data_IF_220156991441
#
_entry.id   IF_220156991441
#
_cell.length_a   1.000
_cell.length_b   1.000
_cell.length_c   1.000
_cell.angle_alpha   90.00
_cell.angle_beta   90.00
_cell.angle_gamma   90.00
#
_symmetry.space_group_name_H-M   'P 1'
#
loop_
_entity.id
_entity.type
_entity.pdbx_description
1 polymer ?
#
# COMPACT_ATOMS: atom_id res chain seq x y z
N UNK A 1 11.35 39.56 -1.16
CA UNK A 1 10.38 39.70 -0.26
C UNK A 1 9.47 39.62 -1.26
N UNK A 2 8.68 38.51 -0.54
CA UNK A 2 7.24 37.94 -0.93
C UNK A 2 6.01 39.18 -0.89
N UNK A 3 5.46 39.81 -1.62
CA UNK A 3 4.76 40.25 -1.48
C UNK A 3 3.43 39.34 -1.48
N UNK A 4 2.22 39.66 -0.34
CA UNK A 4 1.14 39.18 -0.37
C UNK A 4 0.39 39.68 -1.36
N UNK A 5 -0.85 38.71 -2.49
CA UNK A 5 -1.50 39.77 -3.23
C UNK A 5 -0.47 39.45 -4.84
N UNK A 6 0.17 39.05 -4.89
CA UNK A 6 0.85 38.68 -6.52
C UNK A 6 0.77 37.26 -6.79
N UNK A 7 0.05 36.41 -6.22
CA UNK A 7 -1.01 34.94 -6.73
C UNK A 7 -2.30 35.47 -7.65
N UNK A 8 -1.62 34.38 -8.53
CA UNK A 8 -2.84 34.32 -9.46
C UNK A 8 -4.07 33.80 -8.51
N UNK A 9 -5.70 34.33 -8.67
CA UNK A 9 -6.66 33.61 -7.99
C UNK A 9 -6.93 32.59 -8.41
N UNK A 10 -8.06 31.65 -7.50
CA UNK A 10 -8.55 29.98 -8.21
C UNK A 10 -9.15 30.63 -8.92
N UNK A 11 -9.96 31.42 -8.80
CA UNK A 11 -11.34 31.72 -9.91
C UNK A 11 -11.00 32.66 -11.40
N UNK A 12 -9.50 33.28 -11.01
CA UNK A 12 -8.99 33.15 -12.33
C UNK A 12 -8.37 32.19 -13.06
N UNK A 13 -7.25 31.45 -12.39
CA UNK A 13 -6.96 29.94 -13.43
C UNK A 13 -8.71 29.31 -13.43
N UNK A 14 -9.50 29.21 -12.21
CA UNK A 14 -10.81 28.24 -12.96
C UNK A 14 -11.29 28.86 -14.22
N UNK A 15 -11.37 30.00 -14.48
CA UNK A 15 -12.07 30.88 -15.43
C UNK A 15 -11.31 31.01 -16.61
N UNK A 16 -10.07 30.59 -17.03
CA UNK A 16 -9.36 30.12 -18.44
C UNK A 16 -9.48 29.29 -19.46
N UNK A 17 -10.25 30.09 -20.24
CA UNK A 17 -10.59 29.02 -21.41
C UNK A 17 -9.30 28.94 -22.12
N UNK A 18 -8.76 27.53 -22.13
CA UNK A 18 -7.47 26.61 -22.58
C UNK A 18 -7.91 26.24 -23.86
N UNK A 19 -8.95 26.81 -24.55
CA UNK A 19 -8.95 26.19 -26.13
C UNK A 19 -9.25 27.89 -26.93
N UNK A 20 -8.68 29.04 -26.35
CA UNK A 20 -8.57 30.24 -26.64
C UNK A 20 -6.96 30.26 -27.85
N UNK A 21 -7.31 29.99 -28.75
CA UNK A 21 -6.17 29.42 -29.91
C UNK A 21 -5.64 31.01 -29.93
N UNK A 22 -5.82 32.01 -29.46
CA UNK A 22 -5.19 33.39 -29.55
C UNK A 22 -4.36 33.42 -28.17
N UNK A 23 -4.57 32.62 -27.33
CA UNK A 23 -3.99 33.22 -25.98
C UNK A 23 -3.16 31.45 -25.69
N UNK A 24 -3.00 30.79 -26.27
CA UNK A 24 -2.83 28.90 -25.58
C UNK A 24 -2.61 28.28 -27.33
N UNK A 25 -1.26 28.03 -27.53
CA UNK A 25 -1.15 26.83 -28.46
C UNK A 25 -1.28 25.65 -27.78
N UNK A 26 -1.93 24.87 -28.73
CA UNK A 26 -2.12 23.13 -28.24
C UNK A 26 -1.15 22.14 -29.42
N UNK A 27 -0.13 21.57 -28.06
CA UNK A 27 0.52 20.84 -28.46
C UNK A 27 0.50 19.47 -28.20
N UNK A 28 0.21 18.40 -29.23
CA UNK A 28 0.04 17.12 -28.43
C UNK A 28 1.20 16.34 -28.89
N UNK A 29 2.17 16.46 -27.22
CA UNK A 29 2.84 15.33 -27.54
C UNK A 29 2.86 14.08 -27.52
N UNK A 30 2.86 13.28 -28.34
CA UNK A 30 2.14 12.46 -28.70
C UNK A 30 2.85 11.00 -27.73
N UNK A 31 4.54 11.01 -27.79
CA UNK A 31 5.12 10.24 -26.52
C UNK A 31 4.57 10.44 -24.92
N UNK A 32 4.00 11.33 -24.55
CA UNK A 32 3.24 11.58 -23.60
C UNK A 32 1.25 11.07 -23.07
N UNK A 33 1.36 10.90 -24.47
CA UNK A 33 -0.02 9.94 -24.43
C UNK A 33 0.00 8.74 -24.57
N UNK A 34 1.14 8.01 -24.66
CA UNK A 34 1.58 6.75 -24.89
C UNK A 34 0.86 6.61 -23.24
N UNK A 35 1.62 7.37 -21.79
CA UNK A 35 0.70 7.07 -20.84
C UNK A 35 -0.61 7.08 -20.53
N UNK A 36 -1.33 7.61 -21.63
CA UNK A 36 -2.54 7.37 -21.16
C UNK A 36 -3.76 5.76 -21.83
N UNK A 37 -4.23 5.64 -20.57
CA UNK A 37 -4.97 3.86 -20.54
C UNK A 37 -6.19 4.27 -20.17
N UNK A 38 -7.08 3.46 -20.50
CA UNK A 38 -8.43 3.19 -20.23
C UNK A 38 -8.51 1.78 -19.48
N UNK A 39 -9.49 1.78 -18.18
CA UNK A 39 -9.78 0.90 -17.36
C UNK A 39 -11.26 1.16 -16.92
N UNK A 40 -11.77 -0.09 -16.84
CA UNK A 40 -13.00 -0.41 -16.31
C UNK A 40 -12.75 -1.84 -15.24
N UNK A 41 -13.11 -1.94 -13.92
CA UNK A 41 -13.44 -2.86 -13.06
C UNK A 41 -14.68 -3.09 -12.97
N UNK A 42 -15.30 -4.05 -12.41
CA UNK A 42 -16.65 -4.51 -11.82
C UNK A 42 -16.37 -5.41 -10.77
N UNK A 43 -16.87 -5.20 -9.86
CA UNK A 43 -16.31 -6.08 -8.51
C UNK A 43 -18.13 -6.80 -8.14
N UNK A 44 -18.61 -8.25 -8.39
CA UNK A 44 -19.35 -8.26 -7.96
C UNK A 44 -19.29 -9.26 -6.45
N UNK A 45 -19.78 -8.86 -4.90
CA UNK A 45 -18.76 -9.53 -3.85
C UNK A 45 -20.41 -10.08 -2.87
N UNK A 46 -20.05 -11.17 -2.31
CA UNK A 46 -21.17 -11.48 -1.20
C UNK A 46 -20.69 -11.66 -0.12
N UNK A 47 -21.18 -11.67 1.03
CA UNK A 47 -20.39 -12.05 2.26
C UNK A 47 -21.21 -12.63 3.18
N UNK A 48 -20.94 -13.96 3.95
CA UNK A 48 -21.47 -13.80 5.15
C UNK A 48 -21.07 -14.09 6.69
N UNK A 49 -21.74 -13.68 7.53
CA UNK A 49 -21.13 -12.84 9.08
C UNK A 49 -21.81 -13.65 10.06
N UNK A 50 -21.17 -14.63 11.19
CA UNK A 50 -21.68 -15.27 12.21
C UNK A 50 -21.05 -14.74 13.24
N UNK A 51 -21.36 -14.65 14.41
CA UNK A 51 -21.27 -13.95 15.44
C UNK A 51 -21.85 -14.79 16.73
N UNK A 52 -20.61 -15.30 17.30
CA UNK A 52 -21.04 -16.10 18.62
C UNK A 52 -20.40 -15.93 20.20
N UNK A 53 -21.73 -15.51 21.03
CA UNK A 53 -20.54 -15.62 22.57
C UNK A 53 -20.88 -16.65 23.16
N UNK A 54 -19.85 -17.54 23.77
CA UNK A 54 -19.67 -18.41 23.93
C UNK A 54 -19.29 -18.59 25.55
N UNK A 55 -20.55 -18.78 26.47
CA UNK A 55 -20.72 -18.34 28.12
C UNK A 55 -20.33 -16.62 27.98
N UNK A 56 -19.65 -16.34 28.98
CA UNK A 56 -19.04 -14.90 29.55
C UNK A 56 -18.13 -14.46 28.96
N UNK A 57 -17.19 -15.00 28.61
CA UNK A 57 -15.98 -14.70 28.41
C UNK A 57 -15.07 -15.06 26.64
N UNK A 58 -15.86 -15.66 25.76
CA UNK A 58 -15.53 -15.98 24.71
C UNK A 58 -16.44 -15.41 23.39
N UNK A 59 -16.15 -14.35 22.37
CA UNK A 59 -16.69 -13.97 21.54
C UNK A 59 -16.02 -14.54 20.30
N UNK A 60 -16.55 -15.26 19.15
CA UNK A 60 -15.91 -15.97 18.23
C UNK A 60 -17.05 -15.10 16.84
N UNK A 61 -15.85 -14.46 16.22
CA UNK A 61 -16.59 -14.42 14.88
C UNK A 61 -16.15 -14.75 13.77
N UNK A 62 -16.72 -15.27 12.52
CA UNK A 62 -16.38 -16.03 11.64
C UNK A 62 -17.06 -15.41 10.38
N UNK A 63 -16.39 -14.79 9.18
CA UNK A 63 -16.49 -14.43 8.00
C UNK A 63 -15.93 -15.16 6.74
N UNK A 64 -17.22 -14.90 5.99
CA UNK A 64 -16.48 -16.00 4.47
C UNK A 64 -17.30 -14.11 3.53
N UNK A 65 -16.12 -13.76 2.61
CA UNK A 65 -16.98 -13.04 1.91
C UNK A 65 -15.90 -13.58 0.16
N UNK A 66 -16.86 -13.23 -0.69
CA UNK A 66 -16.38 -14.08 -2.18
C UNK A 66 -16.71 -12.66 -2.94
N UNK A 67 -15.46 -12.51 -3.63
CA UNK A 67 -15.15 -11.34 -4.49
C UNK A 67 -14.75 -11.98 -6.01
N UNK A 68 -16.28 -11.69 -7.08
CA UNK A 68 -15.72 -11.96 -8.63
C UNK A 68 -15.43 -10.48 -9.24
N UNK A 69 -14.22 -10.20 -9.90
CA UNK A 69 -13.51 -9.12 -10.15
C UNK A 69 -13.65 -9.70 -11.59
N UNK A 70 -14.25 -8.51 -12.39
CA UNK A 70 -13.67 -8.58 -14.08
C UNK A 70 -13.27 -6.96 -14.28
N UNK A 71 -12.22 -7.20 -14.74
CA UNK A 71 -11.06 -5.90 -15.42
C UNK A 71 -11.54 -5.70 -16.85
N UNK A 72 -11.50 -4.45 -17.60
CA UNK A 72 -11.42 -4.55 -19.07
C UNK A 72 -10.43 -2.76 -18.88
N UNK A 73 -9.23 -3.27 -19.91
CA UNK A 73 -8.32 -1.96 -20.26
C UNK A 73 -7.88 -2.07 -21.43
N UNK A 74 -7.83 -1.08 -21.57
CA UNK A 74 -7.10 -0.75 -22.99
C UNK A 74 -5.51 0.16 -22.83
N UNK A 75 -4.53 0.17 -23.36
CA UNK A 75 -3.62 1.28 -23.17
C UNK A 75 -3.20 1.72 -24.53
N UNK A 76 -2.09 2.53 -24.72
CA UNK A 76 -1.64 3.25 -25.54
C UNK A 76 -0.30 2.90 -26.12
N UNK A 77 0.00 2.62 -26.95
CA UNK A 77 1.34 2.44 -27.71
C UNK A 77 1.96 3.57 -28.42
N UNK A 78 3.09 3.84 -27.91
CA UNK A 78 3.92 4.87 -29.00
C UNK A 78 4.54 4.39 -29.90
N UNK A 79 5.06 4.52 -31.65
CA UNK A 79 5.67 4.51 -32.08
C UNK A 79 6.78 5.49 -32.25
N UNK A 80 7.98 5.33 -32.10
CA UNK A 80 8.89 6.34 -32.37
C UNK A 80 9.46 6.42 -33.86
N UNK A 81 9.09 6.22 -34.70
CA UNK A 81 9.56 5.97 -35.53
C UNK A 81 8.60 6.44 -36.82
N UNK A 82 6.70 6.54 -36.42
CA UNK A 82 6.10 7.00 -36.71
C UNK A 82 5.71 8.47 -36.16
N UNK A 83 6.40 8.56 -35.15
CA UNK A 83 6.03 9.74 -33.88
C UNK A 83 4.38 9.77 -33.87
N UNK A 84 3.92 8.51 -33.72
CA UNK A 84 2.38 8.63 -33.59
C UNK A 84 2.26 7.84 -32.09
N UNK A 85 0.88 7.95 -31.34
CA UNK A 85 0.17 7.15 -30.38
C UNK A 85 -0.77 6.25 -30.76
N UNK A 86 -0.64 5.21 -30.89
CA UNK A 86 -1.89 4.09 -31.36
C UNK A 86 -2.60 3.40 -30.15
N UNK A 87 -4.32 3.66 -29.76
CA UNK A 87 -4.57 2.91 -29.06
C UNK A 87 -4.29 1.15 -29.18
N UNK A 88 -4.22 0.57 -27.43
CA UNK A 88 -4.13 -0.92 -28.28
C UNK A 88 -5.67 -1.34 -28.24
N UNK A 89 -5.86 -2.65 -28.38
CA UNK A 89 -7.44 -3.17 -28.31
C UNK A 89 -7.66 -3.47 -26.41
N UNK A 90 -8.68 -3.38 -26.66
CA UNK A 90 -9.36 -4.19 -25.22
C UNK A 90 -9.18 -5.23 -24.54
N UNK A 91 -8.35 -5.69 -23.63
CA UNK A 91 -8.23 -6.72 -22.98
C UNK A 91 -8.95 -6.92 -21.81
N UNK A 92 -9.37 -8.16 -21.39
CA UNK A 92 -10.15 -8.37 -19.81
C UNK A 92 -9.64 -9.61 -19.44
N UNK A 93 -9.67 -9.68 -17.96
CA UNK A 93 -9.34 -10.70 -17.25
C UNK A 93 -10.43 -10.49 -16.02
N UNK A 94 -11.08 -11.68 -15.28
CA UNK A 94 -11.57 -12.27 -15.05
C UNK A 94 -11.11 -12.92 -13.22
N UNK A 95 -11.26 -12.45 -12.30
CA UNK A 95 -10.72 -13.94 -11.52
C UNK A 95 -11.87 -13.78 -9.86
N UNK A 96 -11.95 -14.91 -9.38
CA UNK A 96 -12.06 -15.04 -8.04
C UNK A 96 -11.86 -14.99 -6.38
N UNK A 97 -12.49 -14.88 -5.99
CA UNK A 97 -11.59 -14.48 -4.40
C UNK A 97 -12.25 -15.08 -3.50
N UNK A 98 -11.20 -15.79 -2.73
CA UNK A 98 -12.39 -16.45 -1.44
C UNK A 98 -11.60 -15.58 0.10
N UNK A 99 -12.54 -15.30 0.81
CA UNK A 99 -11.49 -14.24 1.81
C UNK A 99 -12.53 -14.67 2.89
N UNK A 100 -11.82 -15.86 3.35
CA UNK A 100 -12.16 -16.10 4.99
C UNK A 100 -11.94 -15.32 5.97
N UNK A 101 -12.22 -15.42 6.99
CA UNK A 101 -11.73 -14.45 8.51
C UNK A 101 -12.48 -15.26 9.78
N UNK A 102 -11.47 -15.20 10.96
CA UNK A 102 -11.82 -15.72 12.34
C UNK A 102 -11.42 -14.90 12.74
N UNK A 103 -11.88 -14.32 13.87
CA UNK A 103 -11.84 -13.52 15.34
C UNK A 103 -12.12 -14.38 16.30
N UNK A 104 -11.40 -14.27 17.32
CA UNK A 104 -11.73 -14.72 18.70
C UNK A 104 -11.12 -13.80 19.77
N UNK A 105 -12.30 -13.49 20.71
CA UNK A 105 -11.77 -12.32 21.66
C UNK A 105 -12.10 -13.50 22.81
N UNK A 106 -11.22 -13.22 23.82
CA UNK A 106 -11.50 -13.63 25.14
C UNK A 106 -11.41 -13.06 26.15
N UNK A 107 -12.14 -12.38 27.18
CA UNK A 107 -12.14 -11.78 28.66
C UNK A 107 -11.37 -12.63 29.44
N UNK A 108 -9.96 -12.08 29.71
CA UNK A 108 -9.40 -12.80 30.89
C UNK A 108 -10.56 -12.42 32.33
N UNK A 109 -10.33 -11.23 32.27
CA UNK A 109 -10.91 -10.42 33.20
C UNK A 109 -11.73 -9.32 32.77
N UNK A 110 -12.70 -8.25 33.67
CA UNK A 110 -12.96 -7.02 32.93
C UNK A 110 -12.00 -6.05 32.41
N UNK A 111 -10.52 -6.25 32.86
CA UNK A 111 -9.81 -5.11 32.60
C UNK A 111 -8.89 -5.82 31.36
N UNK A 112 -8.78 -6.90 31.45
CA UNK A 112 -7.68 -7.85 30.35
C UNK A 112 -8.20 -8.43 29.45
N UNK A 113 -8.11 -8.50 28.13
CA UNK A 113 -8.67 -9.39 26.68
C UNK A 113 -7.61 -9.79 25.80
N UNK A 114 -7.76 -10.89 26.00
CA UNK A 114 -6.59 -11.36 24.54
C UNK A 114 -7.88 -11.36 23.34
N UNK A 115 -7.20 -11.30 21.91
CA UNK A 115 -7.52 -11.28 20.49
C UNK A 115 -6.16 -12.25 19.70
N UNK A 116 -7.35 -13.04 18.84
CA UNK A 116 -6.79 -14.07 18.03
C UNK A 116 -7.36 -13.80 16.40
N UNK A 117 -6.62 -13.59 15.71
CA UNK A 117 -7.30 -13.15 14.07
C UNK A 117 -6.58 -14.07 13.09
N UNK A 118 -7.16 -14.74 12.37
CA UNK A 118 -7.08 -15.05 11.17
C UNK A 118 -7.61 -14.26 9.49
N UNK A 119 -7.45 -13.76 8.62
CA UNK A 119 -7.88 -12.92 7.81
C UNK A 119 -6.92 -13.41 6.63
N UNK A 120 -7.43 -13.49 5.50
CA UNK A 120 -7.06 -13.16 4.19
C UNK A 120 -7.27 -12.13 3.31
N UNK A 121 -6.48 -11.65 3.21
CA UNK A 121 -6.88 -10.28 2.14
C UNK A 121 -6.08 -10.23 1.06
N UNK A 122 -6.56 -9.07 0.17
CA UNK A 122 -5.72 -8.69 -1.54
C UNK A 122 -5.43 -7.48 -1.66
N UNK A 123 -4.67 -7.55 -2.39
CA UNK A 123 -4.06 -6.32 -3.17
C UNK A 123 -4.59 -6.32 -4.34
N UNK A 124 -5.12 -5.37 -5.23
CA UNK A 124 -5.18 -5.85 -6.53
C UNK A 124 -3.78 -4.76 -7.44
N UNK A 125 -3.43 -5.40 -8.63
CA UNK A 125 -2.88 -3.99 -9.40
C UNK A 125 -3.29 -3.01 -9.44
N UNK A 126 -2.21 -1.86 -9.91
CA UNK A 126 -2.64 -0.43 -9.79
C UNK A 126 -3.29 -0.80 -11.79
N UNK A 127 -4.15 0.09 -12.12
CA UNK A 127 -4.61 0.15 -13.04
C UNK A 127 -3.65 0.40 -14.61
N UNK A 128 -3.00 1.27 -14.35
CA UNK A 128 -1.63 1.57 -15.17
C UNK A 128 -0.53 0.81 -15.38
N UNK A 129 -0.45 0.05 -14.12
CA UNK A 129 0.21 -1.94 -14.31
C UNK A 129 -0.32 -2.31 -15.38
N UNK A 130 -1.58 -2.74 -15.02
CA UNK A 130 -2.32 -3.87 -15.92
C UNK A 130 -2.29 -3.33 -17.58
N UNK A 131 -2.09 -1.66 -17.83
CA UNK A 131 -2.60 -0.75 -19.19
C UNK A 131 -1.17 -1.79 -20.18
N UNK A 132 -1.51 -2.30 -21.33
CA UNK A 132 -1.16 -2.78 -21.88
C UNK A 132 -0.40 -1.48 -22.71
N UNK A 133 0.76 -0.83 -22.21
CA UNK A 133 0.87 0.49 -22.38
C UNK A 133 2.40 -0.10 -23.14
N UNK A 134 2.89 1.00 -23.78
CA UNK A 134 4.47 0.60 -24.25
C UNK A 134 5.39 1.96 -24.56
N UNK A 135 5.64 2.53 -23.60
CA UNK A 135 6.35 3.85 -23.36
C UNK A 135 8.07 3.79 -23.84
N UNK A 136 8.65 4.41 -24.96
CA UNK A 136 9.97 4.29 -25.25
C UNK A 136 10.36 5.47 -25.21
N UNK A 137 11.68 5.81 -24.41
CA UNK A 137 12.20 6.95 -24.34
C UNK A 137 13.69 7.12 -24.90
N UNK A 138 13.64 7.45 -26.39
CA UNK A 138 14.67 7.08 -27.00
C UNK A 138 16.00 8.42 -26.89
N UNK A 139 15.77 9.22 -26.31
CA UNK A 139 16.86 10.33 -25.11
C UNK A 139 17.66 9.13 -24.49
N UNK A 140 16.81 8.83 -23.29
CA UNK A 140 17.44 7.37 -22.51
C UNK A 140 17.83 5.91 -22.96
N UNK A 141 17.38 5.75 -24.01
CA UNK A 141 17.31 4.43 -24.75
C UNK A 141 17.00 3.33 -23.63
N UNK A 142 15.31 3.96 -22.97
CA UNK A 142 14.78 2.97 -22.14
C UNK A 142 13.29 2.82 -22.36
N UNK A 143 12.77 1.34 -22.09
CA UNK A 143 11.59 1.51 -22.18
C UNK A 143 10.96 0.34 -21.55
N UNK A 144 9.69 1.12 -20.79
CA UNK A 144 8.36 0.54 -20.34
C UNK A 144 7.57 0.16 -20.66
N UNK A 145 7.08 -1.11 -20.06
CA UNK A 145 5.79 -1.61 -20.28
C UNK A 145 4.93 -1.78 -19.23
N UNK A 146 3.55 -1.84 -19.13
CA UNK A 146 2.65 -2.68 -18.69
C UNK A 146 2.30 -3.96 -18.56
N UNK A 147 1.88 -4.53 -18.08
CA UNK A 147 1.60 -6.27 -18.03
C UNK A 147 0.63 -6.30 -17.34
N UNK A 148 -0.30 -6.98 -18.72
CA UNK A 148 -1.76 -7.47 -18.54
C UNK A 148 -2.13 -9.04 -17.30
N UNK A 149 -1.18 -9.40 -17.41
CA UNK A 149 -0.88 -10.78 -16.77
C UNK A 149 -0.91 -10.53 -15.08
N UNK A 150 -0.83 -9.48 -14.76
CA UNK A 150 -1.13 -8.79 -12.97
C UNK A 150 -2.13 -9.92 -12.70
N UNK A 151 -1.41 -10.57 -11.40
CA UNK A 151 -2.47 -11.00 -10.31
C UNK A 151 -2.38 -10.53 -8.99
N UNK A 152 -3.81 -10.54 -8.60
CA UNK A 152 -3.76 -9.87 -7.62
C UNK A 152 -3.05 -10.62 -6.18
N UNK A 153 -2.17 -9.59 -5.15
CA UNK A 153 -1.20 -10.07 -4.30
C UNK A 153 -2.18 -10.75 -3.14
N UNK A 154 -1.88 -11.72 -2.79
CA UNK A 154 -2.78 -12.59 -1.20
C UNK A 154 -2.59 -12.20 -0.53
N UNK A 155 -2.63 -12.23 0.80
CA UNK A 155 -2.16 -11.85 2.47
C UNK A 155 -2.91 -12.84 3.53
N UNK A 156 -2.02 -13.91 3.68
CA UNK A 156 -2.71 -14.34 4.96
C UNK A 156 -1.79 -13.84 6.20
N UNK A 157 -2.83 -13.56 6.84
CA UNK A 157 -2.88 -12.80 7.99
C UNK A 157 -3.18 -13.28 9.47
N UNK A 158 -2.18 -13.43 10.47
CA UNK A 158 -2.34 -14.07 11.77
C UNK A 158 -1.78 -13.07 12.83
N UNK A 159 -2.39 -13.19 14.10
CA UNK A 159 -2.25 -11.87 14.76
C UNK A 159 -2.85 -12.53 16.09
N UNK A 160 -2.50 -11.95 16.68
CA UNK A 160 -2.56 -12.42 18.17
C UNK A 160 -1.77 -11.18 19.32
N UNK A 161 -2.94 -10.96 20.06
CA UNK A 161 -3.01 -9.27 20.78
C UNK A 161 -3.46 -9.70 22.18
N UNK A 162 -3.07 -8.75 23.79
CA UNK A 162 -3.48 -9.05 24.70
C UNK A 162 -3.95 -7.34 24.78
N UNK A 163 -4.81 -6.64 25.49
CA UNK A 163 -4.95 -5.33 26.21
C UNK A 163 -5.49 -5.36 27.34
N UNK A 164 -4.66 -4.45 27.70
CA UNK A 164 -5.31 -4.28 29.06
C UNK A 164 -5.52 -2.67 29.47
N UNK A 165 -6.99 -2.73 29.87
CA UNK A 165 -7.61 -1.27 30.52
C UNK A 165 -7.14 -0.72 31.47
N UNK A 166 -6.79 0.14 32.15
CA UNK A 166 -6.95 0.75 33.12
C UNK A 166 -8.33 1.68 33.63
N UNK A 167 -8.34 1.15 34.47
CA UNK A 167 -9.44 1.54 35.72
C UNK A 167 -9.84 3.56 35.54
N UNK A 168 -8.54 4.43 34.85
CA UNK A 168 -8.50 5.84 34.47
C UNK A 168 -8.46 5.19 32.68
N UNK A 169 -8.38 7.02 32.34
CA UNK A 169 -8.58 6.71 31.14
C UNK A 169 -6.97 6.34 30.86
N UNK A 170 -6.99 5.37 30.27
CA UNK A 170 -5.75 4.17 29.16
C UNK A 170 -5.41 2.95 29.05
N UNK A 171 -4.50 2.85 28.10
CA UNK A 171 -4.54 1.02 27.73
C UNK A 171 -2.94 0.64 27.27
N UNK A 172 -2.67 -0.42 27.87
CA UNK A 172 -1.09 -0.81 27.43
C UNK A 172 -1.78 -2.17 26.48
N UNK A 173 -1.38 -2.45 25.13
CA UNK A 173 -1.68 -3.34 24.20
C UNK A 173 -0.18 -3.75 23.44
N UNK A 174 -0.22 -5.53 23.74
CA UNK A 174 0.83 -5.83 22.90
C UNK A 174 0.41 -6.86 21.63
N UNK A 175 1.14 -7.26 21.07
CA UNK A 175 0.81 -7.98 20.14
C UNK A 175 1.91 -8.68 19.13
N UNK A 176 1.58 -10.01 18.52
CA UNK A 176 2.12 -10.24 17.53
C UNK A 176 1.35 -10.68 16.37
N UNK A 177 2.29 -10.48 15.28
CA UNK A 177 1.55 -10.59 14.03
C UNK A 177 2.68 -10.99 12.81
N UNK A 178 1.77 -12.36 11.90
CA UNK A 178 2.38 -12.92 11.25
C UNK A 178 1.48 -12.61 9.69
N UNK A 179 2.21 -12.47 8.80
CA UNK A 179 1.65 -12.30 7.44
C UNK A 179 2.29 -13.14 6.09
N UNK A 180 1.98 -13.96 5.31
CA UNK A 180 2.19 -14.52 4.40
C UNK A 180 1.52 -14.00 3.31
N UNK A 181 2.39 -13.48 2.19
CA UNK A 181 2.21 -12.55 1.39
C UNK A 181 2.69 -13.18 -0.23
N UNK A 182 1.36 -13.35 -0.92
CA UNK A 182 1.94 -14.55 -2.48
C UNK A 182 1.33 -13.35 -3.22
N UNK A 183 2.31 -13.70 -4.95
CA UNK A 183 2.03 -12.81 -5.73
C UNK A 183 2.39 -11.34 -5.46
N UNK A 184 2.75 -10.45 -4.69
CA UNK A 184 3.45 -9.40 -4.38
C UNK A 184 3.94 -8.72 -6.12
N UNK A 185 3.65 -7.52 -5.71
CA UNK A 185 3.90 -7.40 -7.71
C UNK A 185 5.15 -6.20 -7.02
N UNK A 186 5.85 -5.96 -7.88
CA UNK A 186 7.25 -4.98 -8.05
C UNK A 186 7.48 -4.65 -9.72
N UNK A 187 8.10 -3.42 -9.48
CA UNK A 187 8.54 -2.76 -10.78
C UNK A 187 9.73 -3.43 -11.40
N UNK A 188 10.08 -4.54 -11.90
CA UNK A 188 11.01 -5.10 -12.54
C UNK A 188 12.07 -4.35 -13.37
N UNK A 189 13.36 -4.11 -13.43
CA UNK A 189 14.27 -3.13 -14.14
C UNK A 189 15.21 -4.23 -14.50
N UNK A 190 15.68 -4.34 -16.19
CA UNK A 190 16.49 -5.02 -16.24
C UNK A 190 17.34 -4.21 -17.50
N UNK A 191 18.61 -4.10 -17.07
CA UNK A 191 19.47 -3.54 -18.13
C UNK A 191 19.89 -4.49 -19.29
N UNK A 192 20.14 -3.58 -20.53
CA UNK A 192 21.05 -3.78 -21.98
C UNK A 192 19.70 -5.25 -21.87
N UNK A 193 18.44 -5.05 -22.30
CA UNK A 193 17.57 -5.74 -22.97
C UNK A 193 17.12 -5.89 -23.85
N UNK A 194 16.76 -7.08 -25.07
CA UNK A 194 16.20 -7.29 -26.17
C UNK A 194 14.83 -6.96 -26.30
N UNK A 195 14.24 -6.00 -26.73
CA UNK A 195 12.75 -6.13 -26.80
C UNK A 195 12.47 -6.21 -28.27
N UNK A 196 11.98 -7.00 -28.99
CA UNK A 196 11.49 -6.51 -30.32
C UNK A 196 12.39 -6.47 -31.39
N UNK A 197 13.71 -6.86 -30.80
CA UNK A 197 15.24 -6.81 -31.90
C UNK A 197 15.74 -5.81 -31.04
N UNK A 198 15.47 -4.86 -30.37
CA UNK A 198 16.00 -3.49 -30.31
C UNK A 198 17.03 -3.45 -28.76
N UNK A 199 17.82 -3.50 -28.58
CA UNK A 199 18.48 -3.81 -27.38
C UNK A 199 18.17 -2.16 -26.69
N UNK A 200 17.50 -1.94 -25.27
CA UNK A 200 17.61 -1.42 -24.88
C UNK A 200 18.26 -1.48 -23.19
N UNK A 201 18.74 -0.12 -23.10
CA UNK A 201 19.51 0.35 -21.80
C UNK A 201 18.96 -0.12 -20.83
N UNK A 202 17.59 0.16 -20.86
CA UNK A 202 16.89 0.55 -19.60
C UNK A 202 15.36 -0.59 -19.62
N UNK A 203 15.12 -1.39 -19.48
CA UNK A 203 13.82 -2.52 -19.50
C UNK A 203 12.68 -1.86 -18.14
N UNK A 204 11.72 -1.48 -18.02
CA UNK A 204 10.52 -1.83 -16.56
C UNK A 204 9.37 -2.01 -16.74
N UNK A 205 9.01 -3.30 -15.84
CA UNK A 205 7.89 -4.08 -16.33
C UNK A 205 7.29 -4.40 -14.71
N UNK A 206 6.45 -4.01 -14.52
CA UNK A 206 5.34 -4.41 -13.34
C UNK A 206 4.95 -5.93 -12.95
N UNK A 207 5.65 -6.72 -12.30
CA UNK A 207 5.46 -8.01 -12.27
C UNK A 207 4.89 -9.22 -10.85
N UNK A 208 4.33 -9.77 -10.85
CA UNK A 208 4.11 -10.49 -9.54
C UNK A 208 5.78 -11.43 -9.42
N UNK A 209 5.70 -11.28 -8.42
CA UNK A 209 7.37 -11.47 -7.86
C UNK A 209 7.56 -12.10 -7.20
N UNK A 210 7.11 -13.35 -6.80
CA UNK A 210 6.93 -14.20 -5.55
C UNK A 210 6.64 -14.40 -4.35
N UNK A 211 6.86 -15.01 -3.11
CA UNK A 211 6.29 -14.47 -1.68
C UNK A 211 7.18 -13.87 -0.77
N UNK A 212 6.51 -13.73 0.13
CA UNK A 212 6.94 -13.05 1.36
C UNK A 212 6.45 -12.95 2.78
N UNK A 213 7.48 -13.64 3.88
CA UNK A 213 6.48 -13.28 5.30
C UNK A 213 7.28 -12.21 5.82
N UNK A 214 6.25 -11.64 6.94
CA UNK A 214 6.70 -10.53 6.96
C UNK A 214 6.20 -10.71 8.87
N UNK A 215 6.98 -10.91 9.42
CA UNK A 215 7.04 -11.42 11.12
C UNK A 215 7.07 -9.96 11.97
N UNK A 216 6.39 -9.76 12.71
CA UNK A 216 6.31 -8.32 13.70
C UNK A 216 5.84 -8.85 15.15
N UNK A 217 5.93 -7.64 16.16
CA UNK A 217 5.59 -7.16 17.19
C UNK A 217 5.00 -6.06 17.45
N UNK A 218 4.32 -5.44 17.94
CA UNK A 218 4.01 -4.40 18.28
C UNK A 218 2.89 -4.23 19.84
N UNK A 219 3.59 -2.86 20.14
CA UNK A 219 3.62 -2.54 21.71
C UNK A 219 2.51 -1.08 21.70
N UNK A 220 1.73 -1.10 22.39
CA UNK A 220 1.03 0.47 22.36
C UNK A 220 0.95 0.82 23.58
N UNK A 221 0.92 2.06 24.23
CA UNK A 221 0.65 2.57 25.51
C UNK A 221 -0.06 4.01 25.58
N UNK A 222 -1.08 3.86 26.18
CA UNK A 222 -1.74 5.51 26.57
C UNK A 222 -2.43 5.60 27.64
N UNK A 223 -1.81 6.68 28.37
CA UNK A 223 -2.56 7.20 29.88
C UNK A 223 -2.10 8.48 30.22
N UNK A 224 -3.06 8.88 30.92
CA UNK A 224 -2.68 9.98 31.82
C UNK A 224 -2.00 9.94 32.93
N UNK A 225 -1.38 11.14 33.43
CA UNK A 225 -0.46 11.10 34.69
C UNK A 225 -0.90 10.95 36.17
N UNK A 226 -2.65 10.85 35.99
CA UNK A 226 -3.43 10.89 36.82
C UNK A 226 -2.79 9.67 38.44
N UNK A 227 -1.80 8.84 37.56
CA UNK A 227 -1.57 7.17 38.75
C UNK A 227 -0.41 8.37 39.52
N UNK A 228 0.24 8.95 38.98
CA UNK A 228 1.87 10.19 39.41
C UNK A 228 0.87 10.76 40.56
N UNK A 229 0.02 11.40 39.98
CA UNK A 229 -0.68 12.46 40.68
C UNK A 229 -1.83 13.25 40.28
N UNK A 230 -3.06 12.93 41.37
CA UNK A 230 -4.44 13.61 40.67
C UNK A 230 -4.39 14.89 39.47
N UNK A 231 -3.87 16.03 39.97
CA UNK A 231 -3.14 17.43 39.24
C UNK A 231 -2.88 17.12 37.79
N UNK A 232 -1.85 15.82 37.81
CA UNK A 232 -1.19 15.35 36.45
C UNK A 232 -2.44 14.94 35.24
N UNK A 233 -3.19 14.63 35.64
CA UNK A 233 -4.66 14.25 34.96
C UNK A 233 -4.91 14.93 33.51
N UNK A 234 -4.32 16.08 33.35
CA UNK A 234 -4.51 17.01 32.18
C UNK A 234 -3.27 16.56 31.36
N UNK A 235 -2.28 16.13 31.57
CA UNK A 235 -1.02 15.26 31.08
C UNK A 235 -2.05 13.68 30.78
N UNK A 236 -0.93 13.60 29.33
CA UNK A 236 -0.69 12.08 28.84
C UNK A 236 0.12 12.00 27.82
N UNK A 237 0.46 10.63 27.51
CA UNK A 237 1.20 9.95 26.65
C UNK A 237 1.12 8.76 25.78
N UNK A 238 0.71 8.97 24.83
CA UNK A 238 0.58 7.68 23.86
C UNK A 238 2.29 7.52 23.15
N UNK A 239 2.23 6.37 23.10
CA UNK A 239 3.20 5.91 22.07
C UNK A 239 2.98 4.40 21.32
N UNK A 240 3.50 4.94 20.37
CA UNK A 240 3.21 2.92 19.71
C UNK A 240 5.15 2.53 19.35
N UNK A 241 5.25 1.42 19.19
CA UNK A 241 6.74 1.03 18.60
C UNK A 241 6.01 -0.51 17.97
N UNK A 242 6.64 -0.35 16.73
CA UNK A 242 6.73 -2.23 15.85
C UNK A 242 7.83 -1.88 15.75
N UNK A 243 8.11 -3.90 15.74
CA UNK A 243 9.26 -4.27 14.96
C UNK A 243 8.59 -5.44 14.11
N UNK A 244 9.19 -4.92 13.04
CA UNK A 244 9.04 -5.99 11.70
C UNK A 244 10.54 -6.57 11.07
N UNK A 245 10.10 -8.24 10.67
CA UNK A 245 10.95 -8.84 10.06
C UNK A 245 10.49 -9.19 9.02
N UNK A 246 11.10 -8.88 7.84
CA UNK A 246 10.59 -9.11 6.52
C UNK A 246 11.37 -10.24 5.77
N UNK A 247 10.99 -11.38 4.75
CA UNK A 247 12.01 -11.53 4.06
C UNK A 247 11.18 -12.29 2.80
N UNK A 248 11.74 -12.11 1.85
CA UNK A 248 11.45 -12.35 0.25
C UNK A 248 11.95 -13.20 0.16
N UNK A 249 11.41 -14.84 -0.60
CA UNK A 249 11.23 -16.01 -0.55
C UNK A 249 11.32 -16.06 -2.53
N UNK A 250 11.94 -17.05 -2.96
CA UNK A 250 11.62 -17.35 -4.76
C UNK A 250 11.88 -16.21 -5.75
N UNK A 251 12.42 -15.39 -5.59
CA UNK A 251 12.56 -14.19 -6.04
C UNK A 251 13.04 -14.29 -7.77
N UNK A 252 11.98 -13.99 -8.15
CA UNK A 252 11.46 -14.45 -9.77
C UNK A 252 12.17 -13.76 -10.43
N UNK A 253 13.50 -13.13 -10.28
CA UNK A 253 13.80 -11.86 -11.43
C UNK A 253 14.84 -12.26 -12.11
N UNK A 254 15.14 -11.95 -13.06
CA UNK A 254 16.23 -12.57 -14.13
C UNK A 254 17.45 -11.81 -13.57
N UNK A 255 18.56 -12.24 -13.29
CA UNK A 255 19.74 -11.89 -13.01
C UNK A 255 19.91 -12.31 -11.40
N UNK A 256 18.55 -12.41 -10.63
CA UNK A 256 18.74 -12.73 -9.41
C UNK A 256 17.92 -13.98 -8.49
N UNK A 257 17.70 -14.59 -9.63
CA UNK A 257 17.18 -16.12 -9.38
C UNK A 257 17.40 -17.11 -8.06
N UNK A 258 19.13 -16.71 -7.45
CA UNK A 258 19.62 -17.40 -6.13
C UNK A 258 19.77 -16.54 -5.08
N UNK A 259 19.13 -15.39 -5.07
CA UNK A 259 18.94 -14.49 -3.90
C UNK A 259 17.96 -14.79 -3.07
N UNK A 260 17.62 -14.73 -2.02
CA UNK A 260 17.51 -14.78 -0.68
C UNK A 260 17.38 -14.43 0.73
N UNK A 261 16.51 -14.10 0.95
CA UNK A 261 16.22 -13.25 2.37
C UNK A 261 16.45 -11.40 2.40
N UNK A 262 16.33 -11.24 0.91
CA UNK A 262 15.09 -10.18 1.23
C UNK A 262 14.52 -9.27 2.05
N UNK A 263 14.89 -7.93 1.98
CA UNK A 263 13.84 -7.42 2.71
C UNK A 263 12.63 -7.31 1.75
N UNK A 264 11.40 -6.67 2.11
CA UNK A 264 10.05 -6.62 1.25
C UNK A 264 10.13 -4.90 1.94
N UNK A 265 10.34 -4.36 -0.31
CA UNK A 265 10.29 -2.88 0.14
C UNK A 265 9.51 -2.08 0.40
N UNK A 266 9.54 -1.16 1.16
CA UNK A 266 8.74 -0.12 1.67
C UNK A 266 8.73 -0.43 3.03
N UNK A 267 9.77 -1.63 3.90
CA UNK A 267 8.72 -1.83 5.20
C UNK A 267 10.09 -1.80 5.66
N UNK A 268 10.12 -0.92 6.95
CA UNK A 268 11.09 -0.58 7.81
C UNK A 268 10.97 -1.63 9.01
N UNK A 269 12.37 -1.79 9.52
CA UNK A 269 12.77 -2.61 10.31
C UNK A 269 11.70 -2.18 11.99
N UNK A 270 11.98 -0.88 12.14
CA UNK A 270 11.37 0.01 13.26
C UNK A 270 10.32 1.00 13.22
N UNK A 271 9.31 1.08 13.37
CA UNK A 271 8.49 2.27 13.76
C UNK A 271 8.35 2.42 15.33
N UNK A 272 8.63 4.04 15.73
CA UNK A 272 7.90 3.92 16.41
C UNK A 272 7.18 5.62 16.37
N UNK A 273 6.30 5.94 17.08
CA UNK A 273 5.65 7.18 17.48
C UNK A 273 5.41 7.47 19.14
N UNK A 274 5.39 8.85 19.10
CA UNK A 274 5.59 9.50 20.42
C UNK A 274 4.62 10.25 20.50
N UNK A 275 3.42 11.31 21.38
CA UNK A 275 2.85 12.42 21.69
C UNK A 275 2.98 12.59 23.09
N UNK A 276 3.16 13.73 23.94
CA UNK A 276 2.83 14.01 24.95
C UNK A 276 1.95 15.13 24.39
N UNK A 277 0.52 14.65 25.17
CA UNK A 277 -0.39 15.75 25.27
C UNK A 277 -0.69 16.45 26.76
N UNK A 278 -1.56 17.56 26.59
CA UNK A 278 -1.83 18.66 27.44
C UNK A 278 -3.01 19.01 27.03
N UNK A 279 -4.55 18.84 28.30
CA UNK A 279 -5.61 19.10 27.75
C UNK A 279 -6.35 19.63 29.06
N UNK A 280 -6.56 20.80 28.92
CA UNK A 280 -7.34 21.91 30.17
C UNK A 280 -7.93 22.62 29.71
N UNK A 281 -9.26 22.88 30.55
CA UNK A 281 -9.96 24.39 29.88
C UNK A 281 -10.19 25.03 28.88
N UNK A 282 -10.35 23.87 27.41
CA UNK A 282 -10.44 24.27 26.41
C UNK A 282 -9.17 24.56 25.69
N UNK A 283 -7.98 24.35 26.72
CA UNK A 283 -6.53 24.30 25.86
C UNK A 283 -6.12 23.22 25.24
N UNK A 284 -5.89 22.45 24.15
CA UNK A 284 -5.18 21.23 23.71
C UNK A 284 -3.52 22.01 23.34
N UNK A 285 -2.75 20.93 23.83
CA UNK A 285 -1.70 20.97 23.07
C UNK A 285 -1.02 19.37 23.22
N UNK A 286 -0.35 19.52 21.86
CA UNK A 286 0.06 18.34 21.44
C UNK A 286 1.80 18.06 21.30
N UNK A 287 2.62 17.46 21.47
CA UNK A 287 4.22 17.18 20.85
C UNK A 287 4.53 15.97 20.59
N UNK A 288 4.63 15.42 18.87
CA UNK A 288 4.63 14.09 18.60
C UNK A 288 6.04 14.20 18.00
N UNK A 289 6.61 13.31 17.97
CA UNK A 289 7.39 11.95 17.51
C UNK A 289 7.15 10.89 16.48
N UNK A 290 8.03 11.11 15.19
CA UNK A 290 7.61 9.72 14.31
C UNK A 290 8.67 9.15 14.28
N UNK A 291 9.32 7.67 14.06
CA UNK A 291 10.52 7.61 13.52
C UNK A 291 9.81 6.32 12.80
N UNK A 292 10.99 5.89 11.57
CA UNK A 292 10.86 4.68 11.22
C UNK A 292 12.37 4.67 10.82
N UNK A 293 12.90 3.07 10.67
CA UNK A 293 14.71 3.06 9.89
C UNK A 293 14.46 3.36 9.03
N UNK A 294 15.83 2.97 8.25
CA UNK A 294 15.95 2.97 6.85
C UNK A 294 15.35 1.33 6.26
N UNK A 295 14.45 1.15 5.27
CA UNK A 295 14.21 0.76 4.36
C UNK A 295 14.77 0.25 3.01
N UNK A 296 14.39 -0.83 2.07
CA UNK A 296 14.22 -0.60 0.86
C UNK A 296 13.35 -0.17 0.11
N UNK A 297 13.40 1.07 -0.41
CA UNK A 297 12.67 1.74 -1.19
C UNK A 297 12.02 0.66 -2.55
N UNK A 298 12.86 0.58 -3.13
CA UNK A 298 12.83 0.07 -4.83
C UNK A 298 13.69 -1.26 -4.77
N UNK A 299 13.38 -2.63 -5.29
CA UNK A 299 14.09 -3.25 -5.82
C UNK A 299 14.47 -3.45 -7.28
N UNK A 300 15.68 -3.28 -7.52
CA UNK A 300 16.14 -2.94 -8.84
C UNK A 300 16.84 -4.51 -9.32
N UNK A 301 17.32 -4.24 -10.91
CA UNK A 301 18.01 -5.40 -11.48
C UNK A 301 19.25 -5.33 -10.91
N UNK A 302 19.97 -4.51 -9.95
CA UNK A 302 21.43 -4.14 -9.80
C UNK A 302 21.57 -4.55 -8.09
N UNK A 303 22.63 -5.60 -7.92
CA UNK A 303 22.92 -5.69 -6.58
C UNK A 303 23.68 -4.30 -6.13
N UNK A 304 23.36 -3.85 -5.10
CA UNK A 304 23.86 -2.97 -4.25
C UNK A 304 25.00 -3.54 -3.55
#
# INVERSE_FOLDING_TARGET
QYKVGSFVSKEYLGALDLNNASLFEKEQVQEELATNFKAKETVAAGYLRFDQKLGKKWDLMLGLRLENTHVKYSGSQFDADEEKTTRTPYESDSYLNVLPSVLVKYDVNDDFKVRASFTNTIARPKYSALAPNITIKRSDNEISLGNPGLKPTLSYNFDLSGEYYFKSIGLVSAGIFYKKINDFIVDQTLRNYSYNGTTYTKFSQPRNSGNADLLGVEVAYQRDFSFIAPSLKCIGFYGTYTYSYSRVDNFNFEGRENESGLRLPGSPEHTANASLFFEKSGLSIRLSYNYASAFIDEMGSEKF
#
